data_IF_299339241837
#
_entry.id   IF_299339241837
#
_cell.length_a   1.000
_cell.length_b   1.000
_cell.length_c   1.000
_cell.angle_alpha   90.00
_cell.angle_beta   90.00
_cell.angle_gamma   90.00
#
_symmetry.space_group_name_H-M   'P 1'
#
loop_
_entity.id
_entity.type
_entity.pdbx_description
1 polymer ?
#
# COMPACT_ATOMS: atom_id res chain seq x y z
N UNK A 1 -61.37 3.54 -1.90
CA UNK A 1 -60.30 2.50 -3.14
C UNK A 1 -59.21 2.34 -3.44
N UNK A 2 -58.18 3.44 -2.66
CA UNK A 2 -57.18 3.87 -3.34
C UNK A 2 -55.82 3.50 -2.71
N UNK A 3 -55.80 3.48 -1.01
CA UNK A 3 -54.71 3.16 -0.37
C UNK A 3 -53.97 1.74 -0.30
N UNK A 4 -54.45 0.63 -0.78
CA UNK A 4 -54.54 -0.69 -0.95
C UNK A 4 -53.01 -0.70 -1.98
N UNK A 5 -52.55 0.10 -2.97
CA UNK A 5 -51.98 0.25 -4.24
C UNK A 5 -50.75 0.81 -3.67
N UNK A 6 -51.02 2.47 -2.73
CA UNK A 6 -49.98 3.74 -2.64
C UNK A 6 -49.04 2.67 -2.06
N UNK A 7 -49.13 1.74 -0.86
CA UNK A 7 -47.99 1.00 -0.06
C UNK A 7 -47.22 0.31 -0.78
N UNK A 8 -47.46 -0.53 -1.78
CA UNK A 8 -47.21 -1.15 -2.62
C UNK A 8 -45.93 -0.14 -3.90
N UNK A 9 -46.80 0.66 -4.29
CA UNK A 9 -45.95 2.09 -5.40
C UNK A 9 -45.23 2.16 -4.34
N UNK A 10 -45.24 2.87 -3.37
CA UNK A 10 -43.98 3.49 -2.47
C UNK A 10 -43.07 2.75 -2.16
N UNK A 11 -43.16 1.40 -1.73
CA UNK A 11 -41.76 0.33 -1.72
C UNK A 11 -41.41 0.33 -3.09
N UNK A 12 -41.77 0.48 -4.22
CA UNK A 12 -41.17 0.06 -5.36
C UNK A 12 -40.44 1.41 -6.05
N UNK A 13 -41.29 2.45 -5.70
CA UNK A 13 -40.82 3.64 -5.87
C UNK A 13 -39.19 4.02 -5.19
N UNK A 14 -39.20 3.21 -3.33
CA UNK A 14 -38.09 3.41 -2.60
C UNK A 14 -36.94 2.64 -2.90
N UNK A 15 -37.50 1.09 -3.73
CA UNK A 15 -36.55 -0.12 -4.11
C UNK A 15 -35.27 1.01 -5.73
N UNK A 16 -36.60 1.27 -6.28
CA UNK A 16 -35.46 2.27 -7.20
C UNK A 16 -35.05 3.49 -7.20
N UNK A 17 -35.07 3.97 -5.86
CA UNK A 17 -33.82 5.02 -5.60
C UNK A 17 -32.84 4.74 -5.01
N UNK A 18 -33.11 3.53 -3.97
CA UNK A 18 -31.71 3.14 -3.82
C UNK A 18 -30.21 2.31 -4.86
N UNK A 19 -31.13 1.83 -6.01
CA UNK A 19 -30.22 1.02 -7.20
C UNK A 19 -29.40 2.41 -7.98
N UNK A 20 -30.14 3.65 -8.06
CA UNK A 20 -29.56 4.80 -8.70
C UNK A 20 -28.50 5.12 -8.20
N UNK A 21 -27.90 5.13 -7.03
CA UNK A 21 -26.60 6.02 -6.11
C UNK A 21 -25.54 5.72 -6.80
N UNK A 22 -24.70 6.33 -7.64
CA UNK A 22 -23.55 5.91 -8.41
C UNK A 22 -22.07 5.86 -7.03
N UNK A 23 -21.70 4.77 -7.11
CA UNK A 23 -20.89 4.17 -6.33
C UNK A 23 -19.79 5.19 -6.08
N UNK A 24 -19.43 5.63 -5.44
CA UNK A 24 -18.28 6.69 -5.33
C UNK A 24 -16.64 5.94 -4.77
N UNK A 25 -15.52 5.93 -6.24
CA UNK A 25 -14.81 4.77 -5.82
C UNK A 25 -13.62 6.05 -5.37
N UNK A 26 -13.42 5.78 -4.10
CA UNK A 26 -12.28 6.70 -4.11
C UNK A 26 -11.26 7.29 -5.24
N UNK A 27 -10.74 8.52 -4.65
CA UNK A 27 -9.89 9.18 -5.82
C UNK A 27 -7.73 8.11 -5.90
N UNK A 28 -7.63 8.05 -4.45
CA UNK A 28 -6.53 7.09 -4.11
C UNK A 28 -6.44 5.77 -4.59
N UNK A 29 -7.62 5.30 -4.88
CA UNK A 29 -7.40 4.18 -5.92
C UNK A 29 -7.33 3.89 -7.30
N UNK A 30 -7.56 5.26 -7.76
CA UNK A 30 -7.46 5.35 -8.81
C UNK A 30 -5.65 5.45 -9.49
N UNK A 31 -5.36 4.57 -10.77
CA UNK A 31 -3.93 4.95 -11.09
C UNK A 31 -3.52 5.99 -11.40
N UNK A 32 -2.45 6.00 -11.55
CA UNK A 32 -1.35 7.07 -12.16
C UNK A 32 -0.26 6.42 -13.03
N UNK A 33 0.08 6.77 -13.85
CA UNK A 33 1.34 6.53 -14.85
C UNK A 33 2.59 7.41 -14.74
N UNK A 34 2.01 8.72 -14.01
CA UNK A 34 2.91 9.71 -13.72
C UNK A 34 3.11 10.12 -12.69
N UNK A 35 4.68 10.38 -11.94
CA UNK A 35 4.65 10.94 -10.84
C UNK A 35 5.32 9.98 -9.90
N UNK A 36 5.92 10.94 -8.34
CA UNK A 36 7.23 10.35 -8.15
C UNK A 36 6.71 9.62 -6.60
N UNK A 37 7.90 8.64 -6.04
CA UNK A 37 7.63 8.21 -4.98
C UNK A 37 8.95 9.08 -3.89
N UNK A 38 8.35 9.24 -2.62
CA UNK A 38 9.54 9.99 -1.68
C UNK A 38 10.06 8.95 -1.06
N UNK A 39 11.08 8.88 -0.37
CA UNK A 39 12.00 7.81 0.20
C UNK A 39 11.80 8.92 2.13
N UNK A 40 11.95 8.41 3.26
CA UNK A 40 11.73 8.62 4.42
C UNK A 40 13.51 9.41 4.30
N UNK A 41 14.52 8.50 4.06
CA UNK A 41 15.63 8.79 4.16
C UNK A 41 16.55 8.17 2.95
N UNK A 42 17.66 9.00 2.39
CA UNK A 42 17.92 8.42 0.92
C UNK A 42 19.23 7.73 1.24
N UNK A 43 19.73 7.29 2.73
CA UNK A 43 20.73 6.44 3.12
C UNK A 43 20.14 6.00 4.66
N UNK A 44 19.92 4.64 4.44
CA UNK A 44 19.64 3.51 5.61
C UNK A 44 21.30 2.90 5.77
N UNK A 45 21.99 4.06 7.14
CA UNK A 45 22.65 3.01 8.09
C UNK A 45 22.42 2.22 9.35
N UNK A 46 23.57 1.50 9.06
CA UNK A 46 24.23 0.65 10.49
C UNK A 46 25.35 0.98 11.19
N UNK A 47 25.46 1.55 12.01
CA UNK A 47 26.82 2.18 12.98
C UNK A 47 27.17 0.46 13.60
N UNK A 48 25.84 -0.43 14.28
CA UNK A 48 27.58 -1.29 14.49
C UNK A 48 26.16 -2.34 14.19
N UNK A 49 26.83 -3.38 14.08
CA UNK A 49 25.62 -5.33 13.69
C UNK A 49 26.59 -6.13 14.30
N UNK A 50 25.17 -6.72 15.22
CA UNK A 50 25.62 -7.75 16.15
C UNK A 50 25.75 -9.51 15.57
N UNK A 51 26.29 -9.70 16.22
CA UNK A 51 25.96 -11.54 15.23
C UNK A 51 25.16 -12.44 16.47
N UNK A 52 25.56 -12.04 17.65
CA UNK A 52 24.93 -12.98 18.84
C UNK A 52 24.08 -12.13 19.52
N UNK A 53 23.53 -10.81 19.71
CA UNK A 53 22.94 -10.00 19.80
C UNK A 53 21.75 -9.83 18.76
N UNK A 54 20.53 -9.13 19.20
CA UNK A 54 20.17 -9.03 17.85
C UNK A 54 20.16 -7.84 17.53
N UNK A 55 20.74 -7.39 15.86
CA UNK A 55 20.64 -5.99 15.66
C UNK A 55 19.85 -5.11 14.93
N UNK A 56 19.66 -4.15 15.56
CA UNK A 56 18.45 -3.39 15.53
C UNK A 56 17.84 -3.43 13.87
N UNK A 57 16.63 -3.18 13.86
CA UNK A 57 15.67 -3.33 12.53
C UNK A 57 15.36 -1.82 11.98
N UNK A 58 16.27 -1.39 11.11
CA UNK A 58 15.69 0.05 10.38
C UNK A 58 14.23 -0.35 9.47
N UNK A 59 13.44 1.86 10.12
CA UNK A 59 12.60 1.50 9.00
C UNK A 59 12.93 2.30 7.74
N UNK A 60 12.62 1.86 6.75
CA UNK A 60 11.96 3.01 5.74
C UNK A 60 10.77 2.99 5.06
N UNK A 61 10.32 3.97 4.61
CA UNK A 61 9.29 4.41 4.45
C UNK A 61 9.46 4.75 3.49
N UNK A 62 8.66 4.47 2.02
CA UNK A 62 8.72 4.97 0.80
C UNK A 62 6.67 5.72 0.87
N UNK A 63 6.91 6.55 0.41
CA UNK A 63 5.86 7.70 0.25
C UNK A 63 4.96 7.57 -1.26
N UNK A 64 3.91 7.98 -1.65
CA UNK A 64 3.17 7.82 -2.76
C UNK A 64 2.70 9.79 -2.38
N UNK A 65 3.15 10.45 -2.29
CA UNK A 65 2.65 12.33 -2.11
C UNK A 65 1.79 12.44 -3.56
N UNK A 66 1.43 11.51 -4.50
CA UNK A 66 0.26 11.82 -5.38
C UNK A 66 -1.06 11.70 -4.99
N UNK A 67 -1.88 12.06 -5.50
CA UNK A 67 -3.39 12.22 -5.02
C UNK A 67 -3.62 10.57 -5.81
N UNK A 68 -3.11 9.96 -6.41
CA UNK A 68 -3.54 8.78 -7.00
C UNK A 68 -2.74 7.51 -6.68
N UNK A 69 -3.44 6.69 -6.48
CA UNK A 69 -2.54 5.09 -6.55
C UNK A 69 -1.47 5.07 -7.55
N UNK A 70 -0.41 4.45 -7.11
CA UNK A 70 1.10 4.23 -7.97
C UNK A 70 0.94 2.49 -7.91
N UNK A 71 1.32 1.83 -8.88
CA UNK A 71 2.24 0.72 -8.86
C UNK A 71 3.67 0.34 -9.26
N UNK A 72 4.38 -0.13 -7.91
CA UNK A 72 5.84 -0.22 -8.25
C UNK A 72 5.65 -1.46 -8.81
N UNK A 73 6.69 -1.54 -9.91
CA UNK A 73 7.13 -2.55 -10.80
C UNK A 73 8.11 -4.04 -9.76
N UNK A 74 9.03 -2.62 -9.05
CA UNK A 74 9.68 -4.18 -9.02
C UNK A 74 11.00 -3.21 -7.63
N UNK A 75 10.59 -3.85 -5.88
CA UNK A 75 10.90 -3.44 -5.04
C UNK A 75 11.93 -4.51 -4.71
N UNK A 76 13.45 -4.57 -4.87
CA UNK A 76 14.50 -5.35 -4.64
C UNK A 76 15.80 -5.12 -4.04
N UNK A 77 16.54 -5.67 -3.63
CA UNK A 77 17.70 -5.65 -2.78
C UNK A 77 18.96 -6.23 -3.84
N UNK A 78 20.15 -5.23 -4.28
CA UNK A 78 20.54 -5.99 -5.01
C UNK A 78 21.52 -7.15 -4.46
N UNK A 79 21.33 -8.06 -6.20
CA UNK A 79 21.76 -9.36 -5.67
C UNK A 79 20.81 -10.24 -4.44
N UNK A 80 19.76 -10.12 -4.34
CA UNK A 80 18.94 -10.80 -3.45
C UNK A 80 19.30 -11.96 -2.50
N UNK A 81 19.96 -12.91 -3.13
CA UNK A 81 20.83 -14.77 -2.51
C UNK A 81 21.47 -14.39 -1.38
N UNK A 82 22.18 -13.53 -1.75
CA UNK A 82 23.90 -13.17 -1.50
C UNK A 82 23.76 -11.74 -0.90
N UNK A 83 22.74 -10.82 -0.76
CA UNK A 83 22.51 -9.36 0.26
C UNK A 83 23.04 -9.82 1.75
N UNK A 84 23.57 -8.91 2.43
CA UNK A 84 24.31 -8.87 3.42
C UNK A 84 22.59 -7.88 4.52
N UNK A 85 21.91 -8.02 3.83
CA UNK A 85 20.26 -6.81 4.13
C UNK A 85 19.57 -7.82 3.91
N UNK A 86 18.48 -7.82 4.61
CA UNK A 86 17.19 -8.73 4.49
C UNK A 86 15.80 -7.64 4.84
N UNK A 87 15.02 -7.48 3.48
CA UNK A 87 14.17 -6.48 3.98
C UNK A 87 12.26 -7.46 4.56
N UNK A 88 11.31 -6.91 4.88
CA UNK A 88 10.14 -7.19 5.12
C UNK A 88 9.54 -6.01 4.95
N UNK A 89 8.84 -6.06 3.43
CA UNK A 89 7.74 -5.51 2.49
C UNK A 89 6.61 -5.21 3.21
N UNK A 90 5.76 -4.07 3.85
CA UNK A 90 4.61 -4.42 4.28
C UNK A 90 3.93 -5.63 5.35
N UNK A 91 4.82 -6.12 6.07
CA UNK A 91 4.58 -7.00 6.64
C UNK A 91 5.66 -8.24 6.12
N UNK A 92 5.77 -8.49 5.07
CA UNK A 92 5.93 -10.08 4.28
C UNK A 92 7.61 -10.10 4.53
N UNK A 93 7.85 -10.65 5.30
CA UNK A 93 9.48 -11.24 5.51
C UNK A 93 10.49 -11.86 3.62
N UNK A 94 10.30 -11.30 2.49
CA UNK A 94 10.49 -11.01 1.42
C UNK A 94 11.38 -10.13 0.91
N UNK A 95 12.44 -10.34 -0.06
CA UNK A 95 13.64 -10.00 -0.28
C UNK A 95 13.60 -8.95 -1.69
N UNK A 96 12.28 -9.67 -2.33
CA UNK A 96 11.88 -9.33 -3.63
C UNK A 96 10.76 -9.20 -3.39
N UNK A 97 9.46 -7.80 -4.31
CA UNK A 97 8.25 -7.69 -4.26
C UNK A 97 8.09 -7.30 -5.70
N UNK A 98 7.16 -7.41 -6.53
CA UNK A 98 6.42 -6.89 -7.73
C UNK A 98 5.34 -6.22 -7.70
N UNK A 99 5.06 -5.88 -8.35
CA UNK A 99 3.23 -5.17 -8.69
C UNK A 99 3.23 -4.53 -7.38
N UNK A 100 3.67 -3.67 -6.92
CA UNK A 100 2.78 -3.55 -5.38
C UNK A 100 2.46 -1.77 -5.44
N UNK A 101 0.93 -2.28 -5.10
CA UNK A 101 0.44 -1.34 -5.50
C UNK A 101 0.76 -0.09 -4.07
N UNK A 102 0.54 1.32 -4.10
CA UNK A 102 0.49 2.32 -3.11
C UNK A 102 -0.78 3.39 -3.47
N UNK A 103 -1.65 3.22 -2.45
CA UNK A 103 -2.71 3.97 -2.51
C UNK A 103 -1.58 5.93 -2.43
N UNK A 104 -3.15 6.57 -3.31
CA UNK A 104 -2.20 8.06 -3.16
C UNK A 104 -2.72 8.55 -1.65
N UNK A 105 -1.80 9.50 -1.41
CA UNK A 105 -1.51 10.00 -0.09
C UNK A 105 -1.14 9.00 0.61
N UNK A 106 -1.01 7.65 0.64
CA UNK A 106 -0.07 7.00 1.58
C UNK A 106 1.45 6.31 1.54
N UNK A 107 1.55 4.97 1.99
CA UNK A 107 2.88 4.53 2.17
C UNK A 107 2.74 3.13 2.31
N UNK A 108 4.15 2.93 1.93
CA UNK A 108 5.17 1.45 2.52
C UNK A 108 5.72 1.66 3.10
N UNK A 109 5.88 1.01 4.31
CA UNK A 109 6.88 0.23 5.22
C UNK A 109 7.81 -0.99 4.56
N UNK A 110 9.09 -0.88 4.63
CA UNK A 110 10.22 -1.32 4.34
C UNK A 110 10.78 -1.41 5.66
N UNK A 111 11.13 -2.61 5.95
CA UNK A 111 11.97 -2.77 7.42
C UNK A 111 13.59 -3.61 6.70
N UNK A 112 14.26 -2.83 7.15
CA UNK A 112 15.69 -3.17 6.47
C UNK A 112 16.40 -4.15 7.89
N UNK A 113 16.72 -5.38 7.59
CA UNK A 113 17.35 -6.09 9.10
C UNK A 113 19.25 -6.41 8.29
N UNK A 114 19.66 -6.21 9.27
CA UNK A 114 21.42 -6.68 8.74
C UNK A 114 21.31 -8.18 9.13
N UNK A 115 21.77 -9.00 7.94
CA UNK A 115 21.87 -10.66 8.55
C UNK A 115 23.62 -10.50 8.15
N UNK A 116 24.30 -11.02 9.52
CA UNK A 116 25.18 -11.80 9.05
C UNK A 116 25.21 -12.83 9.30
N UNK A 117 26.49 -13.53 8.83
CA UNK A 117 26.84 -15.02 8.66
C UNK A 117 27.41 -15.27 9.99
#
# INVERSE_FOLDING_TARGET
MSYKYLLPLLLILGAVLSVGLPGCKPREEELQLTGGLEFSADTVKFDTVFTTLRTVTKRLCVYNRNPKGVTVDLISLDSPATSPYTLLINGDLKQTASNVFIRGQDSLLILVRAKLP
#
